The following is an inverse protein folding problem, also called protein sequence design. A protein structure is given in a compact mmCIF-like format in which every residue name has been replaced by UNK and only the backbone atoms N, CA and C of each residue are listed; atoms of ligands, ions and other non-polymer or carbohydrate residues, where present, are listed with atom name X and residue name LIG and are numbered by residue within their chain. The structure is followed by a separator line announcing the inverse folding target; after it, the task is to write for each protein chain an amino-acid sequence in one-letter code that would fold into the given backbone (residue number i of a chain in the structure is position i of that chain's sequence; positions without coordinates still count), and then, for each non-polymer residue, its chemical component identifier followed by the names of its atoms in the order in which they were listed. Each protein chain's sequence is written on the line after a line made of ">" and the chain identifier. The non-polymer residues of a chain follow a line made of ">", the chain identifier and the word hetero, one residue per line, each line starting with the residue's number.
data_IF_916428365382
#
_entry.id   IF_916428365382
#
_cell.length_a   1.000
_cell.length_b   1.000
_cell.length_c   1.000
_cell.angle_alpha   90.00
_cell.angle_beta   90.00
_cell.angle_gamma   90.00
#
_symmetry.space_group_name_H-M   'P 1'
#
loop_
_entity.id
_entity.type
_entity.pdbx_description
1 polymer ?
#
# COMPACT_ATOMS: atom_id res chain seq x y z
N UNK A 1 -6.79 3.83 -1.10
CA UNK A 1 -7.14 3.23 -1.78
C UNK A 1 -8.33 4.36 -3.21
N UNK A 2 -8.41 3.74 -4.12
CA UNK A 2 -9.34 4.45 -5.61
C UNK A 2 -11.02 4.18 -4.78
N UNK A 3 -11.32 5.83 -5.53
CA UNK A 3 -12.64 5.94 -5.54
C UNK A 3 -13.58 4.86 -6.68
N UNK A 4 -14.33 4.35 -5.67
CA UNK A 4 -15.61 3.23 -6.49
C UNK A 4 -16.13 4.53 -8.15
N UNK A 5 -15.86 3.75 -9.02
CA UNK A 5 -17.23 4.37 -10.30
C UNK A 5 -16.12 5.79 -10.94
N UNK A 6 -14.87 5.81 -10.53
CA UNK A 6 -14.45 7.23 -10.98
C UNK A 6 -13.75 7.11 -11.93
N UNK A 7 -13.01 5.57 -12.51
CA UNK A 7 -12.00 5.77 -13.37
C UNK A 7 -12.29 3.93 -14.47
N UNK A 8 -11.95 3.60 -15.23
CA UNK A 8 -11.96 2.45 -15.56
C UNK A 8 -10.44 2.04 -16.43
N UNK A 9 -9.56 1.20 -16.19
CA UNK A 9 -8.66 0.73 -16.32
C UNK A 9 -8.87 -0.75 -17.17
N UNK A 10 -8.09 -1.14 -18.12
CA UNK A 10 -7.45 -1.84 -18.93
C UNK A 10 -7.02 -3.15 -18.15
N UNK A 11 -8.11 -4.50 -18.19
CA UNK A 11 -7.25 -5.63 -17.57
C UNK A 11 -7.26 -6.64 -18.33
N UNK A 12 -6.35 -7.29 -18.80
CA UNK A 12 -6.08 -8.45 -19.77
C UNK A 12 -7.22 -9.97 -18.74
N UNK A 13 -8.15 -10.61 -19.62
CA UNK A 13 -8.60 -11.55 -18.65
C UNK A 13 -7.52 -13.10 -19.00
N UNK A 14 -8.59 -14.24 -18.54
CA UNK A 14 -8.06 -15.00 -18.73
C UNK A 14 -8.13 -15.78 -20.22
N UNK A 15 -8.58 -14.93 -21.15
CA UNK A 15 -8.97 -15.28 -22.25
C UNK A 15 -7.60 -14.71 -22.90
N UNK A 16 -6.96 -13.58 -23.03
CA UNK A 16 -6.48 -12.53 -23.39
C UNK A 16 -6.94 -11.32 -23.91
N UNK A 17 -7.85 -11.54 -23.62
CA UNK A 17 -8.80 -10.10 -24.21
C UNK A 17 -8.86 -9.03 -22.91
N UNK A 18 -8.88 -7.35 -23.85
CA UNK A 18 -8.87 -6.49 -22.83
C UNK A 18 -10.13 -5.95 -22.63
N UNK A 19 -10.38 -6.02 -21.25
CA UNK A 19 -11.97 -5.39 -20.34
C UNK A 19 -11.27 -4.49 -20.10
N UNK A 20 -12.49 -3.26 -19.85
CA UNK A 20 -12.06 -2.17 -19.15
C UNK A 20 -13.07 -2.25 -17.67
N UNK A 21 -12.35 -2.60 -16.98
CA UNK A 21 -13.13 -2.63 -15.22
C UNK A 21 -12.95 -1.28 -14.74
N UNK A 22 -13.20 -0.95 -13.56
CA UNK A 22 -13.99 -0.12 -12.52
C UNK A 22 -12.20 -0.07 -11.92
N UNK A 23 -11.79 0.84 -11.23
CA UNK A 23 -10.05 0.73 -10.84
C UNK A 23 -9.76 0.45 -9.34
N UNK A 24 -11.23 0.82 -8.85
CA UNK A 24 -11.31 0.19 -7.52
C UNK A 24 -11.87 -1.46 -7.08
N UNK A 25 -12.36 -1.71 -8.42
CA UNK A 25 -12.77 -3.07 -8.64
C UNK A 25 -11.43 -3.91 -8.91
N UNK A 26 -10.62 -3.38 -9.84
CA UNK A 26 -9.41 -3.96 -10.09
C UNK A 26 -8.59 -4.11 -9.07
N UNK A 27 -7.90 -3.26 -8.05
CA UNK A 27 -7.25 -3.27 -6.66
C UNK A 27 -8.12 -4.56 -5.88
N UNK A 28 -9.23 -4.17 -5.74
CA UNK A 28 -9.82 -5.18 -4.86
C UNK A 28 -9.24 -6.47 -5.00
N UNK A 29 -9.69 -6.87 -6.36
CA UNK A 29 -9.50 -8.33 -7.43
C UNK A 29 -7.92 -8.82 -6.95
N UNK A 30 -7.04 -7.68 -7.08
CA UNK A 30 -5.44 -7.73 -7.42
C UNK A 30 -5.08 -8.20 -5.49
N UNK A 31 -5.08 -7.30 -5.19
CA UNK A 31 -5.15 -7.38 -3.67
C UNK A 31 -5.95 -8.53 -2.59
N UNK A 32 -7.12 -9.10 -3.21
CA UNK A 32 -7.16 -10.59 -2.61
C UNK A 32 -8.44 -10.22 -1.95
N UNK A 33 -9.13 -8.95 -1.37
CA UNK A 33 -9.60 -8.01 -0.04
C UNK A 33 -10.81 -9.07 0.21
N UNK A 34 -11.10 -9.37 0.87
CA UNK A 34 -12.43 -10.11 1.58
C UNK A 34 -12.91 -9.30 2.54
N UNK A 35 -12.78 -8.12 2.52
CA UNK A 35 -14.23 -6.76 3.07
C UNK A 35 -13.70 -5.48 2.36
N UNK A 36 -15.15 -4.91 2.64
CA UNK A 36 -15.07 -3.60 1.83
C UNK A 36 -13.58 -2.69 1.80
N UNK A 37 -13.59 -1.69 1.04
CA UNK A 37 -12.50 -1.05 1.22
C UNK A 37 -12.66 0.29 1.60
N UNK A 38 -11.89 0.63 2.65
CA UNK A 38 -12.54 1.93 3.33
C UNK A 38 -11.80 2.80 2.64
N UNK A 39 -12.77 4.07 2.77
CA UNK A 39 -11.36 5.77 2.45
C UNK A 39 -10.08 5.83 2.86
N UNK A 40 -10.06 5.46 4.09
CA UNK A 40 -8.86 5.80 4.89
C UNK A 40 -7.56 4.92 4.70
N UNK A 41 -7.68 3.58 3.87
CA UNK A 41 -6.85 2.50 3.62
C UNK A 41 -6.22 2.90 2.52
N UNK A 42 -4.55 2.10 2.99
CA UNK A 42 -3.75 2.74 1.90
C UNK A 42 -2.70 0.95 1.55
N UNK A 43 -2.36 1.35 0.73
CA UNK A 43 -1.27 0.05 0.04
C UNK A 43 -0.15 0.61 0.36
N UNK A 44 1.02 -0.45 0.48
CA UNK A 44 2.66 0.28 0.48
C UNK A 44 2.76 0.02 -0.54
N UNK A 45 4.37 0.68 -1.42
CA UNK A 45 4.23 1.37 -2.50
C UNK A 45 4.96 0.03 -2.88
N UNK A 46 5.32 -1.04 -2.09
CA UNK A 46 6.01 -2.43 -2.59
C UNK A 46 5.19 -3.16 -3.41
N UNK A 47 4.05 -2.82 -3.65
CA UNK A 47 3.02 -3.57 -4.43
C UNK A 47 3.19 -2.87 -5.71
N UNK A 48 3.67 -1.54 -5.93
CA UNK A 48 3.56 -1.38 -7.45
C UNK A 48 4.99 -1.33 -8.10
N UNK A 49 4.78 -1.18 -9.06
CA UNK A 49 6.59 -1.04 -9.97
C UNK A 49 6.95 0.50 -9.81
N UNK A 50 8.46 0.63 -9.97
CA UNK A 50 9.03 2.26 -10.43
C UNK A 50 7.85 2.56 -11.50
N UNK A 51 8.02 2.01 -12.56
CA UNK A 51 7.64 2.88 -13.88
C UNK A 51 5.54 3.01 -13.35
N UNK A 52 5.15 2.57 -12.35
CA UNK A 52 3.99 2.93 -12.20
C UNK A 52 3.70 4.43 -11.44
N UNK A 53 5.06 4.96 -11.01
CA UNK A 53 4.85 6.21 -10.24
C UNK A 53 5.24 7.11 -11.69
N UNK A 54 4.55 8.58 -11.23
CA UNK A 54 5.23 9.78 -11.57
C UNK A 54 6.29 9.96 -11.28
N UNK A 55 7.98 10.29 -12.06
CA UNK A 55 8.98 10.84 -11.57
C UNK A 55 8.46 12.48 -12.17
N UNK A 56 8.24 13.32 -10.87
CA UNK A 56 7.74 14.92 -10.96
C UNK A 56 9.21 15.56 -10.44
N UNK A 57 10.23 15.91 -11.65
CA UNK A 57 11.56 16.44 -10.96
C UNK A 57 10.58 17.94 -10.82
N UNK A 58 10.77 18.22 -9.15
CA UNK A 58 10.51 19.59 -8.82
C UNK A 58 11.77 20.44 -9.00
N UNK A 59 11.67 21.42 -9.92
CA UNK A 59 13.31 22.39 -10.54
C UNK A 59 13.73 22.57 -8.89
N UNK A 60 15.36 22.76 -9.47
CA UNK A 60 16.27 23.98 -8.64
C UNK A 60 16.61 24.10 -7.34
N UNK A 61 16.11 23.35 -6.20
CA UNK A 61 15.72 23.71 -4.94
C UNK A 61 15.77 22.15 -3.84
N UNK A 62 16.72 21.30 -4.69
CA UNK A 62 17.26 20.04 -3.76
C UNK A 62 16.29 19.18 -2.95
N UNK A 63 15.31 19.57 -3.13
CA UNK A 63 13.90 19.19 -2.48
C UNK A 63 13.38 17.46 -2.87
N UNK A 64 13.30 16.65 -1.74
CA UNK A 64 12.77 15.54 -2.46
C UNK A 64 11.66 14.92 -3.48
N UNK A 65 11.94 14.45 -4.35
CA UNK A 65 11.23 14.03 -5.43
C UNK A 65 9.95 13.32 -5.13
N UNK A 66 8.90 14.09 -5.05
CA UNK A 66 7.26 13.86 -4.30
C UNK A 66 6.61 12.49 -5.61
N UNK A 67 7.04 11.38 -5.13
CA UNK A 67 6.17 9.89 -6.03
C UNK A 67 4.79 10.22 -5.89
N UNK A 68 4.40 10.29 -6.94
CA UNK A 68 2.50 9.66 -6.95
C UNK A 68 2.58 8.68 -7.87
N UNK A 69 1.06 7.91 -7.69
CA UNK A 69 1.04 6.41 -8.62
C UNK A 69 0.26 7.01 -9.86
N UNK A 70 0.58 6.99 -10.93
CA UNK A 70 -0.19 7.20 -12.07
C UNK A 70 -1.57 7.12 -11.62
N UNK A 71 -2.76 7.71 -13.05
CA UNK A 71 -4.19 7.32 -11.93
C UNK A 71 -4.49 6.39 -12.37
N UNK A 72 -3.89 5.16 -13.96
CA UNK A 72 -4.15 3.84 -13.85
C UNK A 72 -3.76 2.49 -13.34
N UNK A 73 -2.10 3.22 -12.19
CA UNK A 73 -1.46 1.90 -11.72
C UNK A 73 -2.45 1.11 -10.93
N UNK A 74 -2.30 -0.02 -10.84
CA UNK A 74 -2.87 -1.34 -10.61
C UNK A 74 -1.67 -1.92 -9.95
N UNK A 75 -1.93 -2.28 -8.28
CA UNK A 75 -1.27 -3.31 -7.64
C UNK A 75 -0.76 -4.72 -8.68
N UNK A 76 0.97 -4.90 -8.77
CA UNK A 76 1.85 -5.78 -9.57
C UNK A 76 2.38 -7.05 -9.25
N UNK A 77 2.82 -6.23 -7.66
CA UNK A 77 3.91 -6.80 -7.43
C UNK A 77 3.46 -6.95 -6.04
N UNK A 78 4.43 -7.94 -5.35
CA UNK A 78 4.28 -8.72 -3.97
C UNK A 78 2.70 -9.27 -3.73
N UNK A 79 1.72 -9.58 -4.64
CA UNK A 79 0.60 -9.88 -3.96
C UNK A 79 0.20 -11.32 -3.72
N UNK A 80 -0.68 -11.36 -2.93
CA UNK A 80 -0.90 -12.96 -1.91
C UNK A 80 -1.04 -13.91 -3.37
N UNK A 81 -0.63 -15.22 -2.74
CA UNK A 81 -0.74 -15.95 -3.94
C UNK A 81 -1.63 -17.27 -3.29
N UNK A 82 -2.60 -17.38 -3.93
CA UNK A 82 -3.40 -18.20 -3.03
C UNK A 82 -2.45 -19.71 -2.33
N UNK A 83 -2.90 -20.03 -1.57
CA UNK A 83 -2.30 -21.17 -0.92
C UNK A 83 -3.67 -22.34 -1.48
N UNK A 84 -3.63 -22.67 -2.46
CA UNK A 84 -4.09 -24.14 -2.63
C UNK A 84 -2.45 -25.26 -2.81
N UNK A 85 -2.14 -25.56 -1.73
CA UNK A 85 -1.25 -26.47 -1.50
C UNK A 85 -0.73 -26.95 -0.35
N UNK A 86 -1.91 -27.64 0.09
CA UNK A 86 -1.26 -29.00 1.68
C UNK A 86 -0.31 -28.33 2.25
N UNK A 87 -0.77 -28.55 3.58
CA UNK A 87 0.61 -28.70 4.92
C UNK A 87 1.56 -28.11 4.94
N UNK A 88 1.54 -26.93 5.11
CA UNK A 88 2.98 -26.45 5.34
C UNK A 88 2.72 -25.51 6.40
N UNK A 89 2.89 -25.83 7.72
CA UNK A 89 2.89 -24.77 9.48
C UNK A 89 2.78 -23.16 8.92
N UNK A 90 1.28 -23.29 9.39
CA UNK A 90 1.12 -21.93 10.27
C UNK A 90 2.59 -20.62 10.68
N UNK A 91 2.74 -20.23 10.01
CA UNK A 91 3.40 -18.77 10.40
C UNK A 91 2.48 -18.05 12.14
N UNK A 92 2.91 -18.85 13.27
CA UNK A 92 2.17 -18.18 14.16
C UNK A 92 2.65 -17.06 14.07
N UNK A 93 1.83 -15.89 14.25
CA UNK A 93 2.31 -14.74 14.09
C UNK A 93 2.16 -14.51 15.58
N UNK A 94 3.90 -14.00 16.18
CA UNK A 94 4.06 -13.83 17.77
C UNK A 94 3.56 -12.51 17.56
N UNK A 95 2.50 -12.31 18.81
CA UNK A 95 2.49 -10.57 18.94
C UNK A 95 3.91 -9.97 19.53
N UNK A 96 3.89 -8.90 18.41
CA UNK A 96 4.89 -8.44 19.33
C UNK A 96 4.81 -7.63 20.26
N UNK A 97 4.70 -7.79 21.40
CA UNK A 97 4.41 -6.90 22.77
C UNK A 97 5.76 -5.60 22.68
N UNK A 98 5.09 -4.35 22.31
CA UNK A 98 5.85 -3.18 22.28
C UNK A 98 5.84 -3.32 23.64
N UNK A 99 7.37 -3.63 24.60
CA UNK A 99 7.45 -3.14 25.98
C UNK A 99 7.16 -1.42 25.71
N UNK A 100 6.01 -1.05 26.71
CA UNK A 100 5.78 0.01 27.19
C UNK A 100 6.55 0.47 28.21
N UNK A 101 7.26 1.92 27.01
CA UNK A 101 8.73 2.30 27.79
C UNK A 101 7.62 3.56 28.64
N UNK A 102 7.68 3.49 29.82
CA UNK A 102 7.06 4.45 30.71
C UNK A 102 8.32 5.80 30.74
N UNK A 103 8.07 6.86 30.17
CA UNK A 103 9.26 7.69 30.50
C UNK A 103 8.86 8.64 31.73
N UNK A 104 9.35 8.21 32.53
CA UNK A 104 9.31 8.72 33.79
C UNK A 104 10.46 9.62 34.05
N UNK A 105 10.47 10.77 33.75
CA UNK A 105 11.30 11.82 34.96
C UNK A 105 12.28 12.33 34.54
N UNK A 106 12.80 13.18 34.20
CA UNK A 106 13.93 13.77 34.57
C UNK A 106 14.26 15.03 35.06
N UNK A 107 13.97 15.30 36.52
CA UNK A 107 14.30 16.57 36.88
C UNK A 107 15.65 17.09 37.17
N UNK A 108 15.95 18.28 36.68
CA UNK A 108 17.02 18.53 36.50
C UNK A 108 17.01 20.48 36.56
N UNK A 109 16.60 20.51 38.17
CA UNK A 109 18.03 21.93 38.70
C UNK A 109 18.41 22.06 37.70
N UNK A 110 18.97 23.54 37.81
CA UNK A 110 19.04 24.96 38.64
C UNK A 110 18.59 26.02 37.87
N UNK A 111 18.56 26.70 38.35
CA UNK A 111 18.71 28.45 38.76
C UNK A 111 18.88 29.63 38.12
N UNK A 112 17.49 30.43 38.08
CA UNK A 112 17.96 32.07 38.49
C UNK A 112 17.02 33.20 38.20
N UNK A 113 16.86 33.62 39.68
CA UNK A 113 16.23 35.02 40.04
C UNK A 113 14.58 34.71 40.19
#
# INVERSE_FOLDING_TARGET
>A
FPKRGVRNVPVENKFGQSEKIDIHKAWTLRLKMGKPASKFMRVCSLHFKASDYCARYLGVTGGYLKRYLKKNAVPSQNLPKNSVIEGTKSRTRTLRTKPIVHCEKLELLEHHV
#
